data_IF_993021938249
#
_entry.id   IF_993021938249
#
_cell.length_a   1.000
_cell.length_b   1.000
_cell.length_c   1.000
_cell.angle_alpha   90.00
_cell.angle_beta   90.00
_cell.angle_gamma   90.00
#
_symmetry.space_group_name_H-M   'P 1'
#
loop_
_entity.id
_entity.type
_entity.pdbx_description
1 polymer ?
#
# COMPACT_ATOMS: atom_id res chain seq x y z
N UNK A 1 10.23 -20.03 11.76
CA UNK A 1 10.53 -18.79 11.73
C UNK A 1 9.95 -17.57 12.40
N UNK A 2 10.89 -17.07 13.34
CA UNK A 2 10.28 -15.95 14.54
C UNK A 2 10.31 -14.75 14.02
N UNK A 3 8.66 -14.63 13.62
CA UNK A 3 8.42 -13.09 13.32
C UNK A 3 7.73 -12.32 14.27
N UNK A 4 8.04 -10.70 14.47
CA UNK A 4 8.02 -9.46 15.11
C UNK A 4 6.77 -8.95 14.70
N UNK A 5 5.54 -8.32 14.98
CA UNK A 5 4.76 -7.31 13.88
C UNK A 5 4.63 -5.87 15.40
N UNK A 6 4.58 -5.47 14.86
CA UNK A 6 4.63 -4.06 15.16
C UNK A 6 3.52 -3.32 14.30
N UNK A 7 2.33 -2.77 14.46
CA UNK A 7 1.04 -2.55 14.16
C UNK A 7 0.99 -2.92 12.38
N UNK A 8 1.18 -2.24 11.11
CA UNK A 8 0.40 -2.87 9.89
C UNK A 8 1.92 -3.54 9.82
N UNK A 9 2.74 -3.77 9.93
CA UNK A 9 3.85 -4.02 9.22
C UNK A 9 4.52 -5.60 10.29
N UNK A 10 5.01 -6.61 9.64
CA UNK A 10 5.50 -7.56 10.14
C UNK A 10 6.65 -7.75 9.90
N UNK A 11 7.84 -7.93 10.57
CA UNK A 11 9.08 -8.59 10.50
C UNK A 11 9.65 -9.63 10.84
N UNK A 12 10.77 -10.57 10.19
CA UNK A 12 11.43 -11.72 9.63
C UNK A 12 12.74 -11.07 10.94
N UNK A 13 12.91 -12.41 12.26
CA UNK A 13 14.37 -12.39 12.60
C UNK A 13 14.86 -13.29 11.89
N UNK A 14 15.91 -13.19 12.69
CA UNK A 14 17.51 -13.86 12.10
C UNK A 14 17.50 -13.37 10.54
N UNK A 15 17.02 -12.16 10.18
CA UNK A 15 17.77 -11.47 8.43
C UNK A 15 18.55 -10.25 8.89
N UNK A 16 19.44 -10.65 9.66
CA UNK A 16 20.74 -10.08 9.56
C UNK A 16 20.42 -8.45 10.87
N UNK A 17 19.19 -8.43 11.02
CA UNK A 17 18.86 -7.23 12.03
C UNK A 17 18.59 -7.71 13.58
N UNK A 18 19.18 -7.46 14.68
CA UNK A 18 18.96 -8.12 15.97
C UNK A 18 17.61 -7.66 16.54
N UNK A 19 16.81 -8.55 17.01
CA UNK A 19 15.66 -7.88 17.40
C UNK A 19 14.50 -6.96 17.65
N UNK A 20 15.49 -6.26 19.02
CA UNK A 20 15.43 -4.53 19.07
C UNK A 20 15.23 -3.61 17.93
N UNK A 21 16.37 -3.62 17.10
CA UNK A 21 17.19 -2.95 15.85
C UNK A 21 15.53 -3.18 15.10
N UNK A 22 15.02 -4.55 14.72
CA UNK A 22 14.29 -4.71 13.78
C UNK A 22 12.83 -4.15 14.32
N UNK A 23 12.97 -4.09 15.93
CA UNK A 23 11.23 -3.16 16.17
C UNK A 23 11.36 -1.85 15.90
N UNK A 24 12.68 -0.93 16.34
CA UNK A 24 12.84 0.30 15.72
C UNK A 24 12.68 0.62 13.97
N UNK A 25 13.20 -0.73 13.17
CA UNK A 25 12.85 -0.26 12.04
C UNK A 25 11.39 -0.39 11.92
N UNK A 26 10.62 -1.45 11.99
CA UNK A 26 9.29 -1.57 11.84
C UNK A 26 8.60 -0.02 12.55
N UNK A 27 9.13 0.51 13.71
CA UNK A 27 8.38 1.93 13.79
C UNK A 27 8.57 2.94 12.77
N UNK A 28 10.34 3.19 12.50
CA UNK A 28 10.48 3.59 11.57
C UNK A 28 9.08 4.22 10.12
N UNK A 29 8.98 2.50 9.72
CA UNK A 29 8.27 1.90 8.55
C UNK A 29 6.88 2.64 8.67
N UNK A 30 6.20 3.16 10.27
CA UNK A 30 4.92 3.37 10.01
C UNK A 30 4.87 5.09 10.42
N UNK A 31 6.35 5.65 10.36
CA UNK A 31 6.74 7.20 10.05
C UNK A 31 6.88 7.68 11.61
N UNK A 32 6.69 6.62 12.53
CA UNK A 32 7.15 7.21 13.53
C UNK A 32 8.74 7.84 14.23
N UNK A 33 8.63 9.11 14.68
CA UNK A 33 9.73 9.81 15.18
C UNK A 33 10.54 9.40 16.32
N UNK A 34 11.97 9.47 16.40
CA UNK A 34 13.21 9.18 17.16
C UNK A 34 12.20 8.74 19.13
N UNK A 35 11.27 10.15 19.00
CA UNK A 35 11.02 11.10 20.43
C UNK A 35 9.88 9.78 20.35
N UNK A 36 8.69 9.42 19.74
CA UNK A 36 7.58 8.67 20.04
C UNK A 36 8.57 6.92 20.29
N UNK A 37 9.47 6.52 19.26
CA UNK A 37 9.78 5.27 19.50
C UNK A 37 10.56 5.05 21.32
N UNK A 38 10.96 6.28 21.13
CA UNK A 38 12.15 6.41 22.96
C UNK A 38 11.00 6.25 23.85
N UNK A 39 9.77 6.87 23.69
CA UNK A 39 8.35 6.74 24.64
C UNK A 39 7.77 5.26 24.71
N UNK A 40 7.76 4.95 23.30
CA UNK A 40 7.24 3.84 23.49
C UNK A 40 8.01 2.39 23.87
N UNK A 41 9.16 2.14 23.58
CA UNK A 41 10.01 1.68 24.65
C UNK A 41 10.59 1.96 26.16
N UNK A 42 10.20 3.03 26.42
CA UNK A 42 10.82 3.50 27.50
C UNK A 42 12.30 3.58 27.80
N UNK A 43 12.99 3.76 26.90
CA UNK A 43 14.36 4.59 26.81
C UNK A 43 14.71 5.73 25.90
N UNK A 44 16.10 6.36 26.37
CA UNK A 44 16.42 7.97 25.84
C UNK A 44 16.48 7.66 24.44
N UNK A 45 16.14 8.73 23.79
CA UNK A 45 15.92 9.33 22.24
C UNK A 45 17.44 9.04 21.32
N UNK A 46 18.48 9.22 21.99
CA UNK A 46 19.42 8.33 21.73
C UNK A 46 20.02 7.15 21.65
N UNK A 47 19.15 6.90 22.57
CA UNK A 47 19.11 4.84 22.84
C UNK A 47 18.35 4.46 21.55
N UNK A 48 17.39 4.99 20.89
CA UNK A 48 16.77 4.57 19.55
C UNK A 48 17.34 4.91 18.43
N UNK A 49 17.79 6.21 18.49
CA UNK A 49 19.07 6.94 17.27
C UNK A 49 20.34 5.46 17.19
N UNK A 50 20.51 5.35 18.35
CA UNK A 50 22.05 4.48 18.11
C UNK A 50 21.60 3.23 17.66
N UNK A 51 20.26 2.42 17.70
CA UNK A 51 20.02 1.15 17.41
C UNK A 51 19.29 1.28 15.55
N UNK A 52 18.97 2.67 15.45
CA UNK A 52 18.82 2.82 14.18
C UNK A 52 19.82 2.92 12.94
N UNK A 53 21.19 3.81 14.15
CA UNK A 53 22.23 3.89 13.19
C UNK A 53 23.24 2.36 12.83
N UNK A 54 22.78 1.14 14.16
CA UNK A 54 23.45 0.06 13.95
C UNK A 54 22.67 -0.51 12.62
N UNK A 55 21.35 -0.82 12.84
CA UNK A 55 20.85 -1.35 12.03
C UNK A 55 21.08 -0.72 10.43
N UNK A 56 20.98 0.72 9.98
CA UNK A 56 21.69 1.46 9.02
C UNK A 56 23.39 0.94 8.67
N UNK A 57 23.57 0.58 9.19
CA UNK A 57 25.11 0.43 9.30
C UNK A 57 25.19 -1.51 8.55
N UNK A 58 24.32 -1.86 9.60
CA UNK A 58 24.62 -3.71 9.17
C UNK A 58 23.65 -3.99 7.61
N UNK A 59 22.60 -2.67 7.14
CA UNK A 59 21.88 -2.79 5.69
C UNK A 59 22.72 -2.43 4.47
N UNK A 60 23.90 -1.18 5.15
CA UNK A 60 24.73 -0.17 4.58
C UNK A 60 23.91 0.52 3.40
N UNK A 61 23.36 1.40 4.48
CA UNK A 61 22.54 2.74 4.10
C UNK A 61 22.55 3.67 4.70
N UNK A 62 23.05 4.88 3.69
CA UNK A 62 23.27 6.08 4.25
C UNK A 62 21.72 7.19 5.57
N UNK A 63 20.94 6.65 4.64
CA UNK A 63 19.51 7.33 5.39
C UNK A 63 18.12 6.32 5.90
N UNK A 64 17.78 7.57 6.88
CA UNK A 64 16.58 6.41 7.50
C UNK A 64 15.30 6.32 6.40
N UNK A 65 15.21 6.71 5.42
CA UNK A 65 14.33 6.57 4.53
C UNK A 65 14.64 5.21 3.76
N UNK A 66 16.12 5.51 3.47
CA UNK A 66 16.30 4.06 2.54
C UNK A 66 16.42 2.92 3.34
N UNK A 67 16.61 2.79 4.69
CA UNK A 67 16.56 1.97 5.75
C UNK A 67 15.47 1.18 5.34
N UNK A 68 14.16 1.70 5.20
CA UNK A 68 12.81 0.72 5.21
C UNK A 68 12.78 0.28 3.70
N UNK A 69 13.49 1.29 2.75
CA UNK A 69 13.19 0.71 1.39
C UNK A 69 14.12 -0.53 1.00
N UNK A 70 15.51 -0.50 2.06
CA UNK A 70 16.32 -1.59 1.81
C UNK A 70 16.17 -2.97 2.56
N UNK A 71 15.52 -2.78 3.83
CA UNK A 71 14.71 -3.54 4.64
C UNK A 71 13.61 -4.17 4.04
N UNK A 72 12.84 -3.88 2.74
CA UNK A 72 11.54 -4.17 2.45
C UNK A 72 11.97 -4.99 1.22
N UNK A 73 13.10 -4.67 0.43
CA UNK A 73 14.06 -4.88 -0.85
C UNK A 73 14.33 -6.75 -0.19
N UNK A 74 15.06 -6.74 0.71
CA UNK A 74 15.67 -7.77 0.96
C UNK A 74 14.44 -8.68 1.97
N UNK A 75 12.79 -8.43 1.58
CA UNK A 75 12.25 -8.61 2.68
C UNK A 75 12.13 -9.42 4.08
N UNK A 76 12.96 -8.74 4.65
CA UNK A 76 12.94 -8.42 5.93
C UNK A 76 11.84 -7.84 6.40
N UNK A 77 11.17 -6.80 6.05
CA UNK A 77 9.96 -6.44 6.50
C UNK A 77 9.12 -5.80 5.19
N UNK A 78 7.57 -6.78 5.75
CA UNK A 78 6.60 -6.88 4.69
C UNK A 78 5.41 -5.97 5.63
N UNK A 79 4.91 -5.35 4.94
CA UNK A 79 3.21 -4.58 5.12
C UNK A 79 2.53 -5.78 4.70
N UNK A 80 1.74 -6.04 6.26
CA UNK A 80 0.82 -7.14 6.26
C UNK A 80 -0.34 -7.11 4.86
N UNK A 81 -0.28 -6.06 4.64
CA UNK A 81 -1.57 -5.72 2.45
C UNK A 81 -1.28 -6.56 1.34
N UNK A 82 0.59 -6.64 1.79
CA UNK A 82 1.15 -6.98 1.00
C UNK A 82 0.73 -9.16 0.99
N UNK A 83 1.12 -9.62 2.30
CA UNK A 83 0.41 -10.91 2.26
C UNK A 83 -0.86 -10.96 1.88
N UNK A 84 -2.01 -9.97 2.59
CA UNK A 84 -3.22 -10.27 2.12
C UNK A 84 -3.56 -10.24 0.32
N UNK A 85 -3.15 -9.00 -0.26
CA UNK A 85 -3.37 -9.22 -1.59
C UNK A 85 -2.95 -10.36 -2.82
N UNK A 86 -1.56 -10.92 -2.05
CA UNK A 86 -0.84 -12.08 -2.73
C UNK A 86 -1.50 -13.39 -2.56
N UNK A 87 -2.67 -13.57 -0.97
CA UNK A 87 -3.31 -14.58 -0.70
C UNK A 87 -4.66 -14.39 -2.04
N UNK A 88 -5.44 -12.97 -1.96
CA UNK A 88 -6.18 -12.77 -2.58
C UNK A 88 -6.59 -13.45 -4.23
N UNK A 89 -5.04 -12.75 -4.57
CA UNK A 89 -4.69 -13.14 -5.89
C UNK A 89 -4.06 -14.78 -6.83
N UNK A 90 -3.90 -15.54 -5.24
CA UNK A 90 -4.07 -17.36 -5.02
C UNK A 90 -4.96 -17.44 -5.33
N UNK A 91 -6.31 -16.77 -4.32
CA UNK A 91 -7.30 -17.59 -4.74
C UNK A 91 -8.22 -17.42 -6.30
N UNK A 92 -7.99 -15.93 -6.50
CA UNK A 92 -8.54 -15.83 -7.52
C UNK A 92 -7.79 -16.74 -9.04
N UNK A 93 -7.10 -17.11 -8.60
CA UNK A 93 -6.21 -18.08 -10.04
C UNK A 93 -6.58 -19.35 -9.71
N UNK A 94 -6.99 -20.05 -8.54
CA UNK A 94 -7.50 -21.42 -7.82
C UNK A 94 -8.75 -21.49 -7.84
N UNK A 95 -9.76 -20.57 -8.32
CA UNK A 95 -10.81 -20.61 -7.97
C UNK A 95 -11.08 -20.70 -9.43
N UNK A 96 -10.76 -21.02 -10.69
CA UNK A 96 -10.77 -21.41 -12.35
C UNK A 96 -11.95 -21.96 -12.74
N UNK A 97 -13.37 -21.82 -11.79
CA UNK A 97 -14.65 -22.38 -12.11
C UNK A 97 -16.34 -21.08 -11.94
N UNK A 98 -15.28 -20.29 -11.64
CA UNK A 98 -16.62 -19.27 -11.47
C UNK A 98 -16.23 -18.09 -12.49
N UNK A 99 -17.23 -17.87 -13.36
CA UNK A 99 -17.28 -16.81 -14.60
C UNK A 99 -17.69 -15.33 -13.65
N UNK A 100 -17.01 -14.68 -12.86
CA UNK A 100 -16.84 -13.45 -12.62
C UNK A 100 -16.72 -12.52 -13.92
N UNK A 101 -16.98 -12.95 -14.71
CA UNK A 101 -17.13 -11.88 -16.10
C UNK A 101 -18.63 -10.56 -15.97
N UNK A 102 -17.85 -9.90 -14.89
CA UNK A 102 -18.64 -8.15 -14.44
C UNK A 102 -18.63 -7.68 -16.32
N UNK A 103 -19.80 -8.07 -17.26
CA UNK A 103 -19.89 -7.33 -18.33
C UNK A 103 -20.13 -5.64 -17.90
N UNK A 104 -18.91 -5.12 -18.65
CA UNK A 104 -19.22 -4.13 -18.62
C UNK A 104 -20.39 -4.05 -19.84
N UNK A 105 -21.72 -3.99 -19.33
CA UNK A 105 -22.99 -3.57 -19.87
C UNK A 105 -22.67 -1.80 -20.25
N UNK A 106 -22.34 -1.66 -21.59
CA UNK A 106 -22.54 -0.43 -21.76
C UNK A 106 -23.93 0.10 -21.27
N UNK A 107 -23.43 1.69 -21.02
CA UNK A 107 -25.24 2.02 -20.43
C UNK A 107 -25.70 2.14 -21.73
N UNK A 108 -27.28 1.31 -21.67
CA UNK A 108 -28.12 1.67 -22.79
C UNK A 108 -28.49 2.76 -23.46
N UNK A 109 -27.78 3.33 -24.37
CA UNK A 109 -28.53 4.82 -24.81
C UNK A 109 -29.82 4.71 -24.75
N UNK A 110 -30.64 5.23 -24.13
CA UNK A 110 -32.03 5.66 -24.04
C UNK A 110 -31.86 7.05 -24.76
N UNK A 111 -32.48 6.22 -25.80
CA UNK A 111 -32.83 7.09 -27.17
C UNK A 111 -33.96 7.92 -26.72
N UNK A 112 -33.94 9.09 -26.22
CA UNK A 112 -34.98 9.64 -25.88
C UNK A 112 -35.90 10.26 -27.02
N UNK A 113 -36.77 9.72 -27.48
CA UNK A 113 -37.05 10.24 -28.63
C UNK A 113 -37.49 11.56 -28.57
N UNK A 114 -36.72 12.81 -28.78
CA UNK A 114 -36.93 13.97 -28.75
C UNK A 114 -38.37 14.47 -29.95
N UNK A 115 -39.38 14.63 -29.68
CA UNK A 115 -40.47 15.14 -30.49
C UNK A 115 -40.21 16.27 -31.16
N UNK A 116 -39.22 16.00 -32.61
CA UNK A 116 -39.06 17.45 -33.12
C UNK A 116 -40.23 18.36 -33.81
N UNK A 117 -40.97 19.21 -33.41
CA UNK A 117 -41.91 19.82 -33.52
C UNK A 117 -41.38 20.59 -34.69
N UNK A 118 -41.34 19.89 -36.01
CA UNK A 118 -41.22 21.26 -36.91
C UNK A 118 -42.64 21.85 -37.13
N UNK A 119 -42.27 23.21 -36.74
CA UNK A 119 -42.81 24.63 -37.25
C UNK A 119 -42.47 24.99 -38.76
N UNK A 120 -43.59 24.87 -39.55
CA UNK A 120 -43.61 24.84 -40.94
C UNK A 120 -43.59 26.51 -41.26
N UNK A 121 -42.35 26.62 -41.98
CA UNK A 121 -42.34 28.15 -42.16
C UNK A 121 -43.69 28.36 -43.26
N UNK A 122 -43.80 29.54 -43.24
CA UNK A 122 -44.44 30.12 -44.84
C UNK A 122 -43.88 31.46 -45.06
N UNK A 123 -42.93 31.74 -45.64
CA UNK A 123 -42.51 32.71 -46.61
C UNK A 123 -41.88 32.23 -47.57
N UNK A 124 -42.85 32.40 -48.73
CA UNK A 124 -42.97 32.76 -50.18
C UNK A 124 -43.76 33.68 -50.57
N UNK A 125 -43.33 34.77 -51.67
CA UNK A 125 -43.85 36.24 -52.17
C UNK A 125 -44.12 35.64 -53.50
N UNK A 126 -45.21 36.37 -54.21
CA UNK A 126 -45.42 36.74 -55.36
C UNK A 126 -46.36 36.41 -56.27
N UNK A 127 -47.61 37.14 -56.39
CA UNK A 127 -47.60 37.60 -57.48
C UNK A 127 -48.03 39.57 -57.72
#
# INVERSE_FOLDING_TARGET
>A
METITSGPWMGRLGCGLAPRELECVLDVAQGMTSKQIARRFGISEGGVEKRIAAAMFKLDVPRRAALVAEAMRRQIISPLCIALAGLIAMHAVIGGDDPMRRDRRAPERRTASVRIVRKAQSIEYHV
#
